data_IF_782148722269
#
_entry.id   IF_782148722269
#
_cell.length_a   1.000
_cell.length_b   1.000
_cell.length_c   1.000
_cell.angle_alpha   90.00
_cell.angle_beta   90.00
_cell.angle_gamma   90.00
#
_symmetry.space_group_name_H-M   'P 1'
#
loop_
_entity.id
_entity.type
_entity.pdbx_description
1 polymer ?
#
# COMPACT_ATOMS: atom_id res chain seq x y z
N UNK A 1 10.26 17.66 -8.16
CA UNK A 1 9.35 18.88 -7.68
C UNK A 1 9.76 20.11 -7.07
N UNK A 2 10.18 20.69 -5.86
CA UNK A 2 10.70 22.19 -5.71
C UNK A 2 11.97 22.39 -6.12
N UNK A 3 13.03 21.47 -6.27
CA UNK A 3 14.38 21.53 -6.59
C UNK A 3 14.61 20.79 -8.00
N UNK A 4 13.69 20.75 -8.59
CA UNK A 4 13.78 19.79 -10.04
C UNK A 4 14.18 18.83 -10.19
N UNK A 5 13.99 17.97 -9.01
CA UNK A 5 14.64 16.60 -9.53
C UNK A 5 13.27 15.40 -9.03
N UNK A 6 13.17 14.87 -10.35
CA UNK A 6 12.38 13.77 -10.31
C UNK A 6 12.42 12.77 -9.14
N UNK A 7 10.72 12.41 -9.32
CA UNK A 7 10.11 11.71 -8.07
C UNK A 7 9.91 10.78 -8.50
N UNK A 8 10.21 9.37 -8.02
CA UNK A 8 9.31 7.86 -7.88
C UNK A 8 9.07 7.19 -6.84
N UNK A 9 7.70 7.20 -6.66
CA UNK A 9 7.07 7.55 -5.45
C UNK A 9 6.07 6.04 -5.65
N UNK A 10 5.31 5.49 -4.51
CA UNK A 10 4.44 4.07 -4.43
C UNK A 10 3.07 4.71 -4.96
N UNK A 11 2.14 4.56 -5.93
CA UNK A 11 1.28 5.29 -5.94
C UNK A 11 0.09 4.91 -4.53
N UNK A 12 0.53 4.75 -3.70
CA UNK A 12 -0.29 4.79 -2.69
C UNK A 12 -0.36 5.69 -2.04
N UNK A 13 -2.28 5.77 -1.89
CA UNK A 13 -3.15 7.46 -1.50
C UNK A 13 -2.36 8.38 -2.08
N UNK A 14 -2.28 9.64 -1.13
CA UNK A 14 -2.16 11.09 -1.39
C UNK A 14 -0.76 11.47 -2.41
N UNK A 15 -0.16 10.28 -2.51
CA UNK A 15 1.03 10.48 -3.90
C UNK A 15 0.05 10.39 -5.26
N UNK A 16 -1.00 9.77 -5.12
CA UNK A 16 -1.75 10.16 -6.74
C UNK A 16 -2.25 11.55 -7.30
N UNK A 17 -2.69 12.42 -5.80
CA UNK A 17 -3.48 13.86 -5.78
C UNK A 17 -1.95 14.61 -6.63
N UNK A 18 -0.75 14.59 -6.26
CA UNK A 18 0.60 15.14 -6.24
C UNK A 18 0.92 14.86 -7.13
N UNK A 19 1.01 13.28 -7.72
CA UNK A 19 2.07 12.95 -9.14
C UNK A 19 1.36 12.58 -10.25
N UNK A 20 1.14 12.55 -11.18
CA UNK A 20 0.79 11.93 -12.37
C UNK A 20 2.12 11.69 -13.69
N UNK A 21 1.11 10.35 -13.19
CA UNK A 21 2.69 9.47 -13.98
C UNK A 21 2.90 9.73 -15.08
N UNK A 22 4.52 9.55 -15.64
CA UNK A 22 5.12 9.98 -16.29
C UNK A 22 4.84 11.76 -17.00
N UNK A 23 4.45 12.01 -16.40
CA UNK A 23 4.09 13.50 -16.61
C UNK A 23 4.93 14.41 -15.11
N UNK A 24 4.88 14.12 -14.11
CA UNK A 24 5.72 15.12 -13.33
C UNK A 24 6.44 14.50 -11.98
N UNK A 25 6.74 12.82 -12.59
CA UNK A 25 7.01 11.62 -11.38
C UNK A 25 6.43 10.94 -12.16
N UNK A 26 7.32 9.55 -11.66
CA UNK A 26 6.77 8.22 -11.68
C UNK A 26 5.98 7.65 -10.67
N UNK A 27 5.18 6.65 -10.68
CA UNK A 27 3.93 6.14 -9.88
C UNK A 27 4.50 4.67 -10.26
N UNK A 28 4.52 3.80 -8.47
CA UNK A 28 5.14 2.74 -8.52
C UNK A 28 3.49 2.22 -8.07
N UNK A 29 2.99 0.85 -8.81
CA UNK A 29 1.78 0.42 -8.57
C UNK A 29 1.83 -0.53 -7.35
N UNK A 30 1.23 -0.58 -7.13
CA UNK A 30 0.92 -1.02 -5.19
C UNK A 30 -0.21 -2.08 -4.95
N UNK A 31 0.27 -2.56 -4.40
CA UNK A 31 -1.60 -4.44 -4.30
C UNK A 31 -1.50 -3.88 -2.70
N UNK A 32 -2.73 -3.88 -2.43
CA UNK A 32 -3.30 -3.53 -1.01
C UNK A 32 -4.03 -4.96 -0.84
N UNK A 33 -4.21 -4.73 0.71
CA UNK A 33 -5.14 -6.10 1.40
C UNK A 33 -6.40 -6.07 0.58
N UNK A 34 -7.70 -7.19 1.17
CA UNK A 34 -8.55 -7.36 0.43
C UNK A 34 -9.09 -6.97 1.57
N UNK A 35 -10.19 -5.89 1.39
CA UNK A 35 -11.10 -5.23 2.68
C UNK A 35 -11.65 -6.20 3.52
N UNK A 36 -11.44 -5.86 4.91
CA UNK A 36 -11.52 -6.79 6.13
C UNK A 36 -10.48 -7.98 6.54
N UNK A 37 -9.64 -7.33 5.75
CA UNK A 37 -8.43 -8.50 6.24
C UNK A 37 -7.57 -7.82 7.33
N UNK A 38 -7.73 -6.74 8.03
CA UNK A 38 -7.26 -6.06 8.78
C UNK A 38 -7.80 -6.26 10.32
N UNK A 39 -8.85 -6.59 10.43
CA UNK A 39 -9.73 -6.82 11.35
C UNK A 39 -9.04 -6.61 12.90
N UNK A 40 -8.33 -7.62 12.78
CA UNK A 40 -7.54 -8.03 13.99
C UNK A 40 -6.71 -6.60 14.82
N UNK A 41 -6.10 -6.01 13.41
CA UNK A 41 -5.21 -4.54 13.91
C UNK A 41 -5.79 -3.44 14.68
N UNK A 42 -7.51 -3.40 14.16
CA UNK A 42 -8.42 -2.45 14.72
C UNK A 42 -8.47 -2.72 15.67
N UNK A 43 -8.73 -4.23 16.67
CA UNK A 43 -8.87 -4.51 17.32
C UNK A 43 -7.96 -4.75 18.77
N UNK A 44 -7.00 -4.55 18.15
CA UNK A 44 -5.96 -4.67 19.19
C UNK A 44 -5.70 -2.86 19.63
N UNK A 45 -5.67 -2.13 18.36
CA UNK A 45 -5.56 -0.48 18.62
C UNK A 45 -6.63 -0.36 19.23
N UNK A 46 -7.91 -0.63 19.54
CA UNK A 46 -8.98 -0.14 20.22
C UNK A 46 -8.52 -0.36 21.56
N UNK A 47 -8.03 -1.84 22.18
CA UNK A 47 -7.40 -2.30 23.32
C UNK A 47 -6.18 -1.64 23.92
N UNK A 48 -5.52 -0.57 22.77
CA UNK A 48 -4.87 -0.25 23.22
C UNK A 48 -2.91 -1.16 23.18
N UNK A 49 -3.22 -2.52 22.60
CA UNK A 49 -2.29 -3.55 22.45
C UNK A 49 -1.39 -3.19 21.67
N UNK A 50 -2.20 -2.59 20.24
CA UNK A 50 -1.32 -1.75 19.41
C UNK A 50 -1.62 -0.48 19.29
N UNK A 51 0.10 0.42 19.84
CA UNK A 51 0.12 1.81 19.36
C UNK A 51 0.01 2.24 17.87
N UNK A 52 -0.35 3.46 17.70
CA UNK A 52 -0.07 4.00 16.73
C UNK A 52 0.39 3.72 15.18
N UNK A 53 2.06 3.73 15.97
CA UNK A 53 3.18 4.04 15.18
C UNK A 53 3.35 1.79 14.89
N UNK A 54 3.25 1.67 15.95
CA UNK A 54 2.96 -0.19 15.50
C UNK A 54 2.09 -0.59 14.52
N UNK A 55 0.71 0.41 14.54
CA UNK A 55 -0.30 -0.25 13.71
C UNK A 55 -0.16 0.41 12.66
N UNK A 56 0.38 1.16 12.38
CA UNK A 56 0.89 1.99 10.84
C UNK A 56 2.47 1.39 10.39
N UNK A 57 3.14 0.90 11.16
CA UNK A 57 4.39 -0.15 10.74
C UNK A 57 3.85 -1.36 9.91
N UNK A 58 2.86 -2.15 11.04
CA UNK A 58 1.76 -3.12 11.04
C UNK A 58 1.79 -2.97 9.29
N UNK A 59 0.33 -2.34 9.37
CA UNK A 59 -0.14 -2.36 8.33
C UNK A 59 0.10 -2.08 6.77
N UNK A 60 1.44 -1.18 6.80
CA UNK A 60 2.11 -1.14 5.76
C UNK A 60 3.01 -2.12 5.39
N UNK A 61 3.00 -3.08 5.97
CA UNK A 61 3.85 -4.57 5.62
C UNK A 61 2.70 -5.32 4.79
N UNK A 62 1.77 -5.05 4.64
CA UNK A 62 0.78 -5.81 3.52
C UNK A 62 0.42 -4.63 2.60
N UNK A 63 1.05 -3.92 2.04
CA UNK A 63 0.77 -2.58 0.81
C UNK A 63 2.07 -3.24 0.49
N UNK A 64 1.95 -3.91 -0.95
CA UNK A 64 3.05 -4.45 -1.49
C UNK A 64 3.29 -3.00 -2.73
N UNK A 65 4.36 -2.91 -2.84
CA UNK A 65 4.81 -2.28 -4.13
C UNK A 65 5.61 -2.89 -4.73
N UNK A 66 5.12 -2.98 -6.28
CA UNK A 66 6.12 -3.66 -7.23
C UNK A 66 7.47 -3.08 -7.92
N UNK A 67 8.55 -3.95 -6.82
CA UNK A 67 10.18 -3.87 -7.20
C UNK A 67 10.75 -3.57 -7.98
N UNK A 68 10.06 -4.32 -9.07
CA UNK A 68 10.52 -4.72 -10.66
C UNK A 68 10.37 -3.42 -11.20
N UNK A 69 8.91 -3.13 -11.07
CA UNK A 69 8.46 -1.59 -11.53
C UNK A 69 9.51 -0.22 -10.97
N UNK A 70 9.64 -0.22 -9.70
CA UNK A 70 10.44 0.60 -9.09
C UNK A 70 11.81 0.90 -9.53
N UNK A 71 12.29 -0.87 -9.85
CA UNK A 71 14.13 -0.41 -10.34
C UNK A 71 13.91 -0.39 -11.51
N UNK A 72 13.11 -0.77 -12.84
CA UNK A 72 13.14 -0.08 -14.17
C UNK A 72 12.80 1.43 -13.91
N UNK A 73 11.41 1.96 -12.85
CA UNK A 73 11.84 3.61 -12.69
C UNK A 73 13.09 4.29 -12.77
N UNK A 74 13.62 3.57 -12.42
CA UNK A 74 15.12 4.12 -11.43
C UNK A 74 16.18 4.12 -12.39
N UNK A 75 16.21 2.79 -13.49
CA UNK A 75 17.16 2.33 -14.18
C UNK A 75 16.71 3.59 -15.71
N UNK A 76 15.56 3.58 -15.93
CA UNK A 76 15.30 4.63 -16.90
C UNK A 76 15.93 6.10 -16.39
N UNK A 77 15.18 6.52 -15.18
CA UNK A 77 16.00 7.87 -14.69
C UNK A 77 17.73 7.89 -14.79
N UNK A 78 18.34 6.72 -14.46
CA UNK A 78 19.83 6.46 -14.30
C UNK A 78 20.24 6.84 -15.80
N UNK A 79 20.01 6.30 -16.60
CA UNK A 79 20.14 6.03 -17.48
C UNK A 79 19.90 6.92 -18.84
N UNK A 80 18.64 7.70 -18.50
CA UNK A 80 18.04 8.73 -19.69
C UNK A 80 17.97 10.37 -18.69
N UNK A 81 19.44 11.21 -19.28
CA UNK A 81 19.47 12.35 -18.67
C UNK A 81 18.02 13.14 -19.36
N UNK A 82 17.88 13.18 -20.18
CA UNK A 82 16.94 14.10 -20.79
C UNK A 82 15.63 13.83 -20.19
N UNK A 83 15.32 12.24 -20.05
CA UNK A 83 13.91 12.05 -18.97
C UNK A 83 13.91 12.93 -17.97
N UNK A 84 15.41 12.55 -17.48
CA UNK A 84 15.29 13.69 -15.75
C UNK A 84 15.11 14.78 -16.11
N UNK A 85 15.98 15.42 -17.14
CA UNK A 85 15.36 16.66 -17.05
C UNK A 85 14.41 17.36 -16.90
N UNK A 86 13.42 16.79 -17.99
CA UNK A 86 11.70 16.78 -18.51
C UNK A 86 11.23 16.60 -17.17
N UNK A 87 10.85 15.22 -16.52
CA UNK A 87 10.17 15.05 -15.29
C UNK A 87 10.55 16.00 -14.52
N UNK A 88 12.01 16.67 -13.86
CA UNK A 88 12.15 17.32 -13.26
C UNK A 88 11.72 19.18 -13.08
N UNK A 89 11.95 19.38 -14.03
CA UNK A 89 11.15 20.63 -14.65
C UNK A 89 9.48 20.68 -14.73
N UNK A 90 9.33 19.87 -15.36
CA UNK A 90 7.58 19.33 -14.91
C UNK A 90 6.62 19.27 -13.34
N UNK A 91 8.14 18.33 -13.00
CA UNK A 91 7.49 18.39 -11.42
C UNK A 91 7.51 19.95 -10.47
N UNK A 92 8.67 20.61 -10.80
CA UNK A 92 8.82 21.72 -10.43
C UNK A 92 7.97 22.61 -10.57
N UNK A 93 7.44 22.63 -12.26
CA UNK A 93 5.78 23.27 -13.03
C UNK A 93 4.85 22.97 -11.92
N UNK A 94 4.52 22.12 -11.48
CA UNK A 94 3.34 21.31 -10.51
C UNK A 94 3.12 22.12 -9.18
N UNK A 95 4.71 22.11 -8.74
CA UNK A 95 4.76 22.50 -7.29
C UNK A 95 4.39 23.97 -7.54
N UNK A 96 5.00 24.82 -8.02
CA UNK A 96 4.63 26.17 -8.37
C UNK A 96 3.34 26.43 -8.95
N UNK A 97 2.61 25.84 -9.16
CA UNK A 97 1.13 26.36 -9.63
C UNK A 97 0.09 25.58 -8.62
N UNK A 98 0.52 24.08 -8.02
CA UNK A 98 -0.33 23.75 -6.99
C UNK A 98 -0.17 24.12 -5.82
N UNK A 99 1.56 24.30 -5.34
CA UNK A 99 1.25 24.10 -3.94
C UNK A 99 2.14 25.46 -2.93
N UNK A 100 2.28 26.92 -3.91
CA UNK A 100 2.41 27.94 -3.71
C UNK A 100 1.58 28.49 -2.61
N UNK A 101 2.07 28.67 -1.19
CA UNK A 101 1.62 29.09 0.00
C UNK A 101 0.76 30.69 -0.26
N UNK A 102 0.96 31.40 -1.03
CA UNK A 102 0.06 32.69 -1.26
C UNK A 102 -1.78 31.60 -2.02
N UNK A 103 -1.53 30.47 -2.56
CA UNK A 103 -2.85 29.99 -3.25
C UNK A 103 -3.40 28.98 -2.16
N UNK A 104 -2.68 28.41 -1.86
CA UNK A 104 -3.33 27.75 -0.52
C UNK A 104 -4.41 28.57 0.67
N UNK A 105 -3.28 29.94 0.82
CA UNK A 105 -4.09 30.37 1.89
C UNK A 105 -5.38 31.29 1.43
N UNK A 106 -5.49 31.24 0.08
CA UNK A 106 -6.77 32.02 -0.82
C UNK A 106 -7.85 30.61 -0.57
N UNK A 107 -7.22 29.64 -0.82
CA UNK A 107 -8.13 28.36 -0.93
C UNK A 107 -8.72 27.97 0.51
N UNK A 108 -8.16 27.99 2.00
CA UNK A 108 -8.52 27.64 3.05
C UNK A 108 -9.30 29.25 3.53
N UNK A 109 -9.08 30.39 3.27
CA UNK A 109 -9.89 31.73 3.46
C UNK A 109 -11.23 31.16 2.75
N UNK A 110 -11.35 31.07 1.59
CA UNK A 110 -12.39 30.58 1.23
C UNK A 110 -13.50 29.69 1.29
N UNK A 111 -12.65 28.51 2.01
CA UNK A 111 -13.43 27.81 2.61
C UNK A 111 -14.47 27.49 3.80
N UNK A 112 -12.89 28.42 4.36
CA UNK A 112 -13.71 28.54 5.76
C UNK A 112 -14.64 30.03 5.90
N UNK A 113 -14.58 30.94 4.39
CA UNK A 113 -15.92 31.84 5.03
C UNK A 113 -16.91 31.11 3.91
N UNK A 114 -17.38 30.29 3.22
CA UNK A 114 -18.13 29.06 2.98
C UNK A 114 -18.57 28.37 3.58
N UNK A 115 -18.15 27.60 4.95
CA UNK A 115 -18.45 27.13 5.98
C UNK A 115 -19.44 28.31 6.86
N UNK A 116 -18.43 29.17 7.12
CA UNK A 116 -19.39 30.42 7.80
C UNK A 116 -20.04 30.85 7.27
N UNK A 117 -21.01 30.64 5.93
CA UNK A 117 -22.45 31.10 5.65
C UNK A 117 -23.04 29.92 5.44
N UNK A 118 -22.86 28.64 5.88
CA UNK A 118 -23.39 27.26 5.68
C UNK A 118 -23.85 27.26 7.22
N UNK A 119 -23.13 27.37 8.08
CA UNK A 119 -23.20 26.82 9.35
C UNK A 119 -24.69 28.45 9.89
N UNK A 120 -24.22 29.41 9.64
CA UNK A 120 -25.28 30.39 10.05
C UNK A 120 -26.64 30.66 9.52
N UNK A 121 -27.21 29.64 8.13
CA UNK A 121 -28.13 29.31 7.40
C UNK A 121 -28.68 27.47 7.47
N UNK A 122 -27.39 27.14 8.47
CA UNK A 122 -28.12 25.79 8.68
C UNK A 122 -29.17 25.47 10.07
N UNK A 123 -30.26 24.65 9.40
CA UNK A 123 -31.10 23.96 10.74
C UNK A 123 -30.45 23.26 11.55
N UNK A 124 -30.38 22.56 12.55
CA UNK A 124 -29.59 21.59 13.36
C UNK A 124 -30.54 20.98 13.38
N UNK A 125 -30.18 19.63 12.72
CA UNK A 125 -30.88 18.22 12.84
C UNK A 125 -29.95 17.13 13.46
N UNK A 126 -30.19 16.31 14.19
CA UNK A 126 -29.87 15.08 14.27
C UNK A 126 -29.61 14.15 13.44
N UNK A 127 -28.58 13.58 13.42
CA UNK A 127 -28.12 12.57 12.30
C UNK A 127 -29.10 10.92 13.16
N UNK A 128 -29.98 10.71 12.09
CA UNK A 128 -30.62 9.43 12.50
C UNK A 128 -29.94 8.32 13.06
N UNK A 129 -30.68 7.68 14.03
CA UNK A 129 -29.53 6.76 14.47
C UNK A 129 -29.28 5.60 13.42
N UNK A 130 -27.89 4.82 13.31
CA UNK A 130 -27.29 4.44 12.38
C UNK A 130 -26.57 3.14 13.23
N UNK A 131 -27.38 1.65 12.65
CA UNK A 131 -27.19 0.49 12.85
C UNK A 131 -25.84 0.05 12.14
N UNK A 132 -24.85 0.83 12.41
CA UNK A 132 -23.94 0.10 11.74
C UNK A 132 -23.53 -1.32 12.41
N UNK A 133 -22.94 -1.90 11.29
CA UNK A 133 -22.42 -3.39 11.55
C UNK A 133 -20.97 -3.27 11.38
N UNK A 134 -19.95 -2.23 12.09
CA UNK A 134 -18.59 -2.31 12.03
C UNK A 134 -18.93 -2.97 13.47
N UNK A 135 -17.70 -3.57 13.67
CA UNK A 135 -17.01 -4.33 15.00
C UNK A 135 -16.52 -3.47 15.63
N UNK A 136 -16.20 -1.88 15.96
CA UNK A 136 -15.80 -1.06 16.25
C UNK A 136 -16.30 0.08 15.66
N UNK A 137 -17.37 0.91 16.58
CA UNK A 137 -17.81 2.38 15.85
C UNK A 137 -16.85 3.81 15.93
N UNK A 138 -15.59 3.24 16.35
CA UNK A 138 -14.54 4.52 16.83
C UNK A 138 -13.45 3.88 16.00
N UNK A 139 -13.27 2.69 14.98
CA UNK A 139 -12.02 1.77 14.79
C UNK A 139 -12.51 1.03 13.31
N UNK A 140 -12.44 1.93 12.35
CA UNK A 140 -12.77 0.88 11.26
C UNK A 140 -10.97 0.18 11.04
N UNK A 141 -11.59 -1.10 10.35
CA UNK A 141 -10.64 -2.09 9.38
C UNK A 141 -9.94 -1.32 8.95
N UNK A 142 -8.14 -1.26 8.86
CA UNK A 142 -7.39 -0.42 7.73
C UNK A 142 -7.73 -0.90 6.22
N UNK A 143 -7.90 -2.30 5.99
CA UNK A 143 -7.64 -2.72 4.40
C UNK A 143 -9.25 -1.71 4.25
N UNK A 144 -9.98 -1.69 5.21
CA UNK A 144 -11.12 -1.17 4.40
C UNK A 144 -11.00 0.18 4.51
N UNK A 145 -10.59 0.95 5.37
CA UNK A 145 -10.04 2.79 5.86
C UNK A 145 -9.41 2.90 4.71
N UNK A 146 -8.36 2.69 3.98
CA UNK A 146 -7.74 2.33 2.63
C UNK A 146 -7.81 2.00 1.69
N UNK A 147 -9.41 1.30 1.38
CA UNK A 147 -8.91 0.06 0.16
C UNK A 147 -8.75 0.82 -1.27
N UNK A 148 -9.13 2.06 -1.15
CA UNK A 148 -8.92 3.19 -2.47
C UNK A 148 -7.69 3.47 -2.28
N UNK A 149 -6.85 3.16 -1.40
CA UNK A 149 -5.73 3.93 -1.74
C UNK A 149 -4.34 3.13 -2.62
N UNK A 150 -4.49 1.68 -2.90
CA UNK A 150 -3.59 0.73 -3.71
C UNK A 150 -4.60 1.09 -5.25
N UNK A 151 -3.34 0.75 -6.85
CA UNK A 151 -3.99 0.43 -7.66
C UNK A 151 -4.70 -0.67 -7.68
N UNK A 152 -4.34 -1.93 -7.16
CA UNK A 152 -5.09 -3.03 -6.98
C UNK A 152 -5.52 -3.65 -5.73
N UNK A 153 -6.49 -4.49 -5.07
CA UNK A 153 -6.29 -5.12 -4.05
C UNK A 153 -6.55 -6.33 -4.43
N UNK A 154 -5.44 -7.34 -3.41
CA UNK A 154 -5.48 -8.48 -3.81
C UNK A 154 -6.71 -9.72 -4.11
N UNK A 155 -6.64 -10.20 -4.95
CA UNK A 155 -7.81 -11.03 -5.05
C UNK A 155 -7.61 -12.89 -5.81
N UNK A 156 -8.39 -13.51 -5.80
CA UNK A 156 -8.57 -15.08 -6.06
C UNK A 156 -7.88 -14.77 -7.35
N UNK A 157 -7.98 -14.36 -8.09
CA UNK A 157 -7.72 -14.33 -9.87
C UNK A 157 -6.29 -13.58 -10.03
N UNK A 158 -5.39 -12.95 -8.79
CA UNK A 158 -4.49 -11.86 -8.78
C UNK A 158 -3.36 -13.16 -8.83
N UNK A 159 -2.13 -13.09 -9.94
CA UNK A 159 -1.19 -13.80 -10.25
C UNK A 159 0.33 -13.30 -9.83
N UNK A 160 0.14 -14.06 -8.98
CA UNK A 160 1.62 -14.38 -8.17
C UNK A 160 2.62 -15.05 -9.15
N UNK A 161 3.96 -14.58 -8.99
CA UNK A 161 5.13 -15.72 -9.90
C UNK A 161 6.49 -15.18 -8.42
N UNK A 162 7.17 -16.10 -8.74
CA UNK A 162 8.74 -15.76 -8.00
C UNK A 162 9.24 -14.66 -8.98
N UNK A 163 9.89 -14.01 -8.60
CA UNK A 163 10.78 -12.84 -8.95
C UNK A 163 12.06 -13.03 -9.27
N UNK A 164 12.66 -14.24 -8.84
CA UNK A 164 13.91 -14.24 -8.59
C UNK A 164 14.18 -16.55 -9.17
N UNK A 165 15.04 -17.13 -9.10
CA UNK A 165 14.97 -18.52 -8.70
C UNK A 165 14.84 -18.78 -7.46
N UNK A 166 13.98 -19.67 -6.91
CA UNK A 166 13.34 -20.40 -5.81
C UNK A 166 14.91 -20.42 -4.56
N UNK A 167 15.94 -20.82 -4.97
CA UNK A 167 16.87 -21.02 -4.35
C UNK A 167 17.57 -19.69 -3.85
N UNK A 168 17.46 -18.13 -4.69
CA UNK A 168 17.57 -16.79 -4.01
C UNK A 168 16.92 -16.17 -3.42
N UNK A 169 15.10 -16.93 -3.73
CA UNK A 169 13.98 -16.14 -2.87
C UNK A 169 14.22 -17.10 -1.74
N UNK A 170 14.61 -18.37 -1.53
CA UNK A 170 14.98 -18.67 0.03
C UNK A 170 15.92 -18.27 1.17
N UNK A 171 17.13 -18.00 0.08
CA UNK A 171 18.29 -17.52 0.49
C UNK A 171 17.75 -15.90 0.94
N UNK A 172 16.99 -15.16 -0.16
CA UNK A 172 16.43 -13.48 0.81
C UNK A 172 15.26 -13.97 1.90
N UNK A 173 14.63 -14.88 1.76
CA UNK A 173 13.86 -15.03 2.85
C UNK A 173 14.27 -14.94 4.18
N UNK A 174 15.93 -16.02 4.49
CA UNK A 174 16.81 -16.47 5.58
C UNK A 174 17.09 -15.11 5.73
N UNK A 175 17.27 -14.37 5.01
CA UNK A 175 18.42 -13.10 5.48
C UNK A 175 17.36 -12.05 5.90
N UNK A 176 15.95 -12.17 5.70
CA UNK A 176 15.21 -11.36 5.51
C UNK A 176 14.22 -11.18 7.83
N UNK A 177 13.89 -12.79 7.61
CA UNK A 177 14.02 -13.43 8.81
C UNK A 177 14.22 -12.87 10.53
N UNK A 178 15.23 -13.01 10.65
CA UNK A 178 16.27 -12.29 11.73
C UNK A 178 16.39 -10.62 12.03
N UNK A 179 15.39 -10.14 10.79
CA UNK A 179 15.89 -8.64 10.96
C UNK A 179 14.03 -7.93 11.73
N UNK A 180 14.58 -6.79 11.92
CA UNK A 180 13.46 -6.53 12.70
C UNK A 180 12.14 -5.64 11.95
N UNK A 181 11.91 -5.59 10.59
CA UNK A 181 11.51 -5.34 9.62
C UNK A 181 10.48 -6.74 9.47
N UNK A 182 10.67 -7.68 9.60
CA UNK A 182 9.81 -9.48 9.19
C UNK A 182 9.30 -9.13 10.20
N UNK A 183 10.34 -8.84 12.29
CA UNK A 183 9.65 -9.33 13.19
C UNK A 183 8.12 -8.60 13.20
N UNK A 184 8.11 -7.52 12.92
CA UNK A 184 6.93 -6.51 13.12
C UNK A 184 5.17 -7.41 12.77
N UNK A 185 5.67 -7.98 11.38
CA UNK A 185 4.45 -8.73 10.70
C UNK A 185 4.32 -10.01 11.43
N UNK A 186 5.24 -10.78 11.57
CA UNK A 186 5.54 -12.10 11.93
C UNK A 186 4.38 -13.05 12.55
N UNK A 187 3.55 -12.35 13.64
CA UNK A 187 2.67 -13.38 14.48
C UNK A 187 1.29 -12.78 13.28
N UNK A 188 1.46 -12.32 12.17
CA UNK A 188 -0.12 -12.13 11.07
C UNK A 188 0.30 -13.16 9.88
N UNK A 189 1.64 -13.57 9.92
CA UNK A 189 2.36 -13.88 8.28
C UNK A 189 1.62 -15.85 8.82
N UNK A 190 2.25 -16.53 7.66
CA UNK A 190 2.34 -17.64 7.86
C UNK A 190 3.51 -18.40 8.60
N UNK A 191 3.78 -19.76 9.10
CA UNK A 191 5.21 -20.18 9.71
C UNK A 191 6.23 -20.34 8.74
N UNK A 192 7.48 -20.55 9.13
CA UNK A 192 8.65 -19.51 8.17
C UNK A 192 8.70 -21.07 6.96
N UNK A 193 8.38 -22.24 7.80
CA UNK A 193 8.14 -23.75 6.84
C UNK A 193 7.01 -23.68 5.76
N UNK A 194 5.77 -23.05 5.99
CA UNK A 194 4.95 -22.43 5.42
C UNK A 194 5.26 -21.31 4.22
N UNK A 195 6.18 -20.44 4.88
CA UNK A 195 6.45 -19.37 3.52
C UNK A 195 7.22 -19.99 2.35
N UNK A 196 8.51 -20.85 2.72
CA UNK A 196 9.14 -21.91 2.13
C UNK A 196 7.95 -22.46 1.41
N UNK A 197 6.77 -23.30 1.72
CA UNK A 197 6.11 -24.21 0.49
C UNK A 197 4.99 -22.83 -0.19
N UNK A 198 5.08 -22.19 0.04
CA UNK A 198 4.41 -21.26 -0.89
C UNK A 198 5.09 -20.88 -1.88
N UNK A 199 6.86 -20.53 -1.71
CA UNK A 199 7.95 -20.31 -2.48
C UNK A 199 7.87 -21.70 -3.92
N UNK A 200 8.01 -22.52 -2.78
CA UNK A 200 7.76 -24.21 -3.66
C UNK A 200 6.89 -24.57 -4.73
N UNK A 201 5.71 -23.96 -4.00
CA UNK A 201 4.17 -23.94 -5.18
C UNK A 201 4.30 -23.27 -6.13
N UNK A 202 4.94 -22.27 -6.29
CA UNK A 202 5.85 -21.17 -7.60
C UNK A 202 6.89 -21.47 -8.06
N UNK A 203 7.40 -22.64 -7.80
CA UNK A 203 9.05 -23.27 -8.49
C UNK A 203 8.40 -23.79 -9.97
N UNK A 204 8.98 -23.86 -10.80
CA UNK A 204 8.69 -24.05 -12.11
C UNK A 204 7.38 -23.50 -12.80
N UNK A 205 6.67 -22.28 -12.08
CA UNK A 205 5.52 -21.98 -12.99
C UNK A 205 5.46 -20.64 -12.96
N UNK A 206 4.93 -20.47 -13.97
CA UNK A 206 5.43 -18.91 -15.12
C UNK A 206 4.53 -18.36 -13.72
N UNK A 207 3.09 -18.03 -13.39
CA UNK A 207 2.29 -17.41 -12.59
C UNK A 207 1.24 -18.97 -12.25
N UNK A 208 1.24 -18.74 -11.16
CA UNK A 208 -0.36 -19.16 -10.16
C UNK A 208 -1.08 -18.22 -9.61
N UNK A 209 -2.41 -18.36 -9.59
CA UNK A 209 -3.52 -18.13 -8.94
C UNK A 209 -3.20 -17.62 -7.24
N UNK A 210 -3.68 -16.70 -6.82
CA UNK A 210 -4.15 -16.67 -5.44
C UNK A 210 -5.13 -17.81 -5.09
N UNK A 211 -5.86 -18.18 -5.65
CA UNK A 211 -6.56 -19.76 -5.35
C UNK A 211 -6.12 -20.80 -5.85
N UNK A 212 -5.54 -20.94 -6.39
CA UNK A 212 -4.39 -22.03 -6.92
C UNK A 212 -3.76 -22.56 -5.60
N UNK A 213 -3.24 -21.27 -4.80
CA UNK A 213 -2.24 -21.50 -3.63
C UNK A 213 -3.19 -21.56 -2.47
N UNK A 214 -4.30 -21.05 -2.59
CA UNK A 214 -5.24 -20.71 -1.27
C UNK A 214 -5.42 -22.59 -0.94
N UNK A 215 -6.14 -23.19 -2.02
CA UNK A 215 -6.35 -24.77 -2.73
C UNK A 215 -5.31 -25.71 -1.55
N UNK A 216 -4.14 -25.42 -2.04
CA UNK A 216 -3.05 -26.32 -0.80
C UNK A 216 -2.84 -26.28 0.82
N UNK A 217 -3.76 -24.66 1.21
CA UNK A 217 -3.67 -24.51 1.95
C UNK A 217 -5.14 -24.89 3.06
N UNK A 218 -4.96 -25.17 4.09
CA UNK A 218 -6.40 -25.00 5.35
C UNK A 218 -6.98 -23.71 5.22
N UNK A 219 -8.36 -23.99 5.56
CA UNK A 219 -9.05 -22.85 5.59
C UNK A 219 -8.87 -21.94 6.50
N UNK A 220 -8.95 -22.47 7.62
CA UNK A 220 -8.69 -21.43 8.73
C UNK A 220 -6.95 -21.03 8.42
N UNK A 221 -6.39 -21.05 7.69
CA UNK A 221 -5.13 -20.57 7.46
C UNK A 221 -5.02 -19.20 6.01
N UNK A 222 -6.26 -19.22 5.79
CA UNK A 222 -6.49 -18.44 4.82
C UNK A 222 -6.25 -16.92 4.95
N UNK A 223 -5.79 -16.30 5.80
CA UNK A 223 -6.04 -14.55 6.59
C UNK A 223 -4.32 -14.86 6.57
N UNK A 224 -3.92 -15.51 6.92
CA UNK A 224 -2.16 -15.21 6.81
C UNK A 224 -1.53 -15.79 5.53
N UNK A 225 -2.39 -16.91 4.99
CA UNK A 225 -1.69 -16.83 3.63
C UNK A 225 -1.83 -15.54 2.52
N UNK A 226 -3.07 -14.90 2.90
CA UNK A 226 -2.97 -13.88 2.06
C UNK A 226 -2.00 -12.39 2.53
N UNK A 227 -2.08 -12.44 3.97
CA UNK A 227 -1.07 -11.20 4.27
C UNK A 227 0.61 -11.33 3.89
N UNK A 228 0.89 -12.75 3.98
CA UNK A 228 2.36 -14.11 3.81
C UNK A 228 2.14 -13.28 1.93
N UNK A 229 1.11 -13.45 1.25
CA UNK A 229 1.84 -13.49 -0.37
C UNK A 229 2.15 -11.66 -0.66
N UNK A 230 1.44 -10.83 -0.11
CA UNK A 230 1.46 -9.17 0.54
C UNK A 230 2.65 -9.22 1.14
N UNK A 231 3.21 -9.87 2.05
CA UNK A 231 4.48 -9.64 2.59
C UNK A 231 5.68 -10.09 1.65
N UNK A 232 5.77 -11.05 0.94
CA UNK A 232 6.55 -11.66 -0.16
C UNK A 232 6.34 -10.85 -0.83
N UNK A 233 5.82 -10.23 -1.70
CA UNK A 233 5.93 -9.53 -2.63
C UNK A 233 6.56 -7.87 -2.49
N UNK A 234 6.24 -7.42 -0.98
CA UNK A 234 6.79 -6.05 -0.63
C UNK A 234 8.11 -6.73 -0.59
N UNK A 235 8.41 -7.79 -0.25
CA UNK A 235 10.13 -7.76 0.38
C UNK A 235 10.79 -8.35 -1.40
N UNK A 236 9.92 -8.26 -2.15
CA UNK A 236 10.51 -8.78 -3.66
C UNK A 236 10.60 -10.11 -3.61
N UNK A 237 10.20 -11.05 -2.85
CA UNK A 237 10.31 -12.53 -3.19
C UNK A 237 9.54 -12.80 -4.79
N UNK A 238 8.28 -11.90 -4.54
CA UNK A 238 7.34 -12.35 -5.61
C UNK A 238 6.61 -11.52 -6.05
N UNK A 239 6.14 -11.18 -7.43
CA UNK A 239 5.24 -10.09 -7.69
C UNK A 239 3.92 -10.56 -8.12
N UNK A 240 3.19 -9.98 -7.63
CA UNK A 240 1.47 -9.40 -7.83
C UNK A 240 1.04 -9.01 -9.16
N UNK A 241 0.53 -9.78 -10.27
CA UNK A 241 0.42 -9.50 -11.01
C UNK A 241 -1.62 -8.88 -11.08
#
# INVERSE_FOLDING_TARGET
>A
MAHELPVVVSDWGFHREIVEDDKNGMLIPTVGPVPGLTNEFALLSSLSLLDYRNHVGLASQFVSTNVAKCAQAYTVLATDASKRAELGKSAKATVVAKFAGPGIIGQYQYLLSELAKLRKNAEVTFAPENNSIASYPTRLDTSIAFADYATSTLSPTSKVRLDSSKDEASSLLATLEPLSVASIAKSMLLAPEELRMVLDLLEGKNTATVSDLTKQFNSDRGKELLLSILWLSKMGLVTIN
#
